data_IF_823452877437
#
_entry.id   IF_823452877437
#
_cell.length_a   1.000
_cell.length_b   1.000
_cell.length_c   1.000
_cell.angle_alpha   90.00
_cell.angle_beta   90.00
_cell.angle_gamma   90.00
#
_symmetry.space_group_name_H-M   'P 1'
#
loop_
_entity.id
_entity.type
_entity.pdbx_description
1 polymer ?
#
# COMPACT_ATOMS: atom_id res chain seq x y z
N UNK A 1 -25.48 -57.08 32.24
CA UNK A 1 -27.01 -57.00 31.53
C UNK A 1 -26.09 -55.40 30.69
N UNK A 2 -25.04 -55.15 29.78
CA UNK A 2 -24.54 -54.02 29.74
C UNK A 2 -24.90 -53.75 28.14
N UNK A 3 -25.53 -52.54 28.36
CA UNK A 3 -25.89 -51.72 26.98
C UNK A 3 -24.91 -50.90 26.10
N UNK A 4 -24.81 -51.36 25.58
CA UNK A 4 -24.16 -50.23 24.06
C UNK A 4 -24.28 -49.07 24.06
N UNK A 5 -23.62 -47.88 23.87
CA UNK A 5 -23.91 -46.88 23.75
C UNK A 5 -24.58 -46.69 22.02
N UNK A 6 -25.26 -46.31 21.22
CA UNK A 6 -25.11 -46.41 20.25
C UNK A 6 -25.23 -45.66 19.00
N UNK A 7 -25.47 -45.97 17.95
CA UNK A 7 -24.68 -45.39 16.61
C UNK A 7 -25.72 -44.09 15.59
N UNK A 8 -25.86 -43.06 16.49
CA UNK A 8 -26.53 -42.05 16.28
C UNK A 8 -26.02 -40.16 16.07
N UNK A 9 -24.58 -40.36 15.97
CA UNK A 9 -23.87 -39.63 15.69
C UNK A 9 -23.32 -39.35 14.79
N UNK A 10 -22.85 -40.53 14.00
CA UNK A 10 -22.35 -40.93 12.70
C UNK A 10 -23.10 -40.11 11.07
N UNK A 11 -24.42 -39.87 11.72
CA UNK A 11 -25.62 -39.09 10.48
C UNK A 11 -25.40 -38.11 10.34
N UNK A 12 -24.82 -37.14 11.27
CA UNK A 12 -24.97 -35.77 11.49
C UNK A 12 -24.23 -35.25 10.49
N UNK A 13 -22.83 -35.46 10.97
CA UNK A 13 -21.05 -34.78 9.91
C UNK A 13 -21.48 -35.25 8.81
N UNK A 14 -21.89 -35.88 8.41
CA UNK A 14 -21.68 -36.38 6.50
C UNK A 14 -22.88 -35.35 5.93
N UNK A 15 -23.98 -35.15 6.61
CA UNK A 15 -24.72 -34.08 5.92
C UNK A 15 -23.99 -32.88 5.74
N UNK A 16 -23.79 -32.44 6.62
CA UNK A 16 -23.14 -31.03 6.82
C UNK A 16 -22.11 -31.06 5.57
N UNK A 17 -21.08 -31.88 5.13
CA UNK A 17 -20.37 -32.04 4.42
C UNK A 17 -20.95 -32.40 2.89
N UNK A 18 -22.08 -32.37 2.93
CA UNK A 18 -22.92 -33.05 1.72
C UNK A 18 -23.38 -31.71 1.01
N UNK A 19 -23.95 -31.13 2.25
CA UNK A 19 -24.53 -29.71 1.75
C UNK A 19 -23.48 -28.28 1.64
N UNK A 20 -22.29 -28.70 1.95
CA UNK A 20 -21.32 -27.64 1.42
C UNK A 20 -20.48 -27.91 -0.05
N UNK A 21 -21.08 -29.42 -0.24
CA UNK A 21 -20.38 -29.50 -1.80
C UNK A 21 -21.30 -29.21 -2.61
N UNK A 22 -22.83 -29.02 -2.59
CA UNK A 22 -24.21 -28.91 -3.14
C UNK A 22 -24.09 -27.42 -3.51
N UNK A 23 -23.35 -26.55 -2.25
CA UNK A 23 -23.53 -24.79 -2.68
C UNK A 23 -21.71 -24.34 -3.73
N UNK A 24 -21.23 -25.38 -4.05
CA UNK A 24 -20.08 -25.17 -4.82
C UNK A 24 -20.90 -25.94 -6.12
N UNK A 25 -21.30 -24.83 -6.54
CA UNK A 25 -21.51 -25.44 -8.19
C UNK A 25 -20.45 -25.09 -8.92
N UNK A 26 -20.42 -25.81 -9.76
CA UNK A 26 -18.97 -25.99 -11.06
C UNK A 26 -18.60 -24.80 -11.08
N UNK A 27 -17.62 -24.65 -10.76
CA UNK A 27 -16.62 -23.16 -11.30
C UNK A 27 -16.73 -23.30 -12.64
N UNK A 28 -17.83 -22.01 -13.63
CA UNK A 28 -17.90 -21.71 -14.64
C UNK A 28 -16.15 -21.72 -15.22
N UNK A 29 -15.47 -22.47 -16.12
CA UNK A 29 -14.45 -21.72 -16.78
C UNK A 29 -14.94 -20.67 -17.50
N UNK A 30 -14.87 -19.28 -16.77
CA UNK A 30 -15.26 -17.94 -17.72
C UNK A 30 -14.43 -18.67 -19.53
N UNK A 31 -14.61 -18.34 -20.42
CA UNK A 31 -13.29 -18.52 -21.83
C UNK A 31 -12.90 -17.86 -21.36
N UNK A 32 -11.60 -18.38 -22.07
CA UNK A 32 -10.16 -17.05 -22.00
C UNK A 32 -10.44 -15.80 -22.57
N UNK A 33 -11.00 -14.83 -21.21
CA UNK A 33 -10.79 -13.42 -21.78
C UNK A 33 -9.00 -12.79 -22.10
N UNK A 34 -8.77 -12.74 -23.50
CA UNK A 34 -7.56 -12.23 -23.99
C UNK A 34 -7.44 -11.40 -22.95
N UNK A 35 -5.57 -11.54 -22.39
CA UNK A 35 -4.89 -10.19 -21.30
C UNK A 35 -5.31 -9.20 -22.28
N UNK A 36 -6.21 -8.28 -21.75
CA UNK A 36 -5.85 -6.81 -22.48
C UNK A 36 -4.78 -6.24 -22.31
N UNK A 37 -4.53 -5.35 -23.42
CA UNK A 37 -3.15 -5.16 -23.95
C UNK A 37 -2.84 -4.05 -22.14
N UNK A 38 -1.40 -3.66 -22.20
CA UNK A 38 -1.48 -3.15 -20.56
C UNK A 38 -2.04 -1.72 -20.67
N UNK A 39 -3.20 -1.45 -19.76
CA UNK A 39 -3.72 -0.91 -20.14
C UNK A 39 -3.69 0.62 -19.19
N UNK A 40 -4.82 1.92 -19.29
CA UNK A 40 -4.61 3.25 -18.97
C UNK A 40 -4.38 3.20 -17.61
N UNK A 41 -5.28 1.91 -16.33
CA UNK A 41 -4.27 1.98 -15.05
C UNK A 41 -2.81 1.96 -14.89
N UNK A 42 -2.26 1.04 -15.55
CA UNK A 42 -0.64 1.18 -15.38
C UNK A 42 0.15 2.06 -15.80
N UNK A 43 -0.29 2.63 -17.04
CA UNK A 43 0.19 3.61 -17.54
C UNK A 43 0.10 5.04 -16.37
N UNK A 44 -1.01 5.21 -15.42
CA UNK A 44 -1.13 6.03 -14.00
C UNK A 44 -0.28 5.85 -13.71
N UNK A 45 0.47 4.60 -13.12
CA UNK A 45 1.25 4.19 -12.23
C UNK A 45 2.23 4.50 -12.32
N UNK A 46 2.54 4.17 -13.84
CA UNK A 46 4.16 4.67 -14.28
C UNK A 46 4.56 6.09 -14.08
N UNK A 47 3.06 6.78 -14.59
CA UNK A 47 3.56 8.26 -14.44
C UNK A 47 3.42 8.55 -12.77
N UNK A 48 2.63 7.82 -12.06
CA UNK A 48 2.93 8.25 -10.90
C UNK A 48 4.61 8.20 -10.05
N UNK A 49 5.00 7.05 -10.60
CA UNK A 49 6.52 6.55 -10.27
C UNK A 49 7.28 7.76 -10.60
N UNK A 50 6.65 7.98 -11.84
CA UNK A 50 7.60 8.61 -12.56
C UNK A 50 7.87 10.32 -11.77
N UNK A 51 6.49 10.69 -11.24
CA UNK A 51 6.14 11.97 -10.36
C UNK A 51 7.03 12.23 -9.10
N UNK A 52 7.24 10.73 -8.39
CA UNK A 52 7.95 9.98 -7.57
C UNK A 52 9.50 10.27 -7.64
N UNK A 53 9.75 9.85 -8.05
CA UNK A 53 11.30 9.73 -9.05
C UNK A 53 11.54 11.40 -9.27
N UNK A 54 10.84 12.16 -9.85
CA UNK A 54 11.21 13.90 -10.26
C UNK A 54 11.25 14.73 -8.93
N UNK A 55 10.27 13.92 -8.13
CA UNK A 55 10.62 14.91 -6.59
C UNK A 55 12.03 14.98 -5.71
N UNK A 56 12.15 13.37 -6.11
CA UNK A 56 13.04 12.81 -5.58
C UNK A 56 14.19 13.48 -6.36
N UNK A 57 14.51 13.38 -7.45
CA UNK A 57 15.39 14.13 -8.44
C UNK A 57 15.55 16.48 -7.55
N UNK A 58 14.08 16.47 -7.61
CA UNK A 58 14.39 18.18 -7.70
C UNK A 58 14.99 17.73 -5.81
N UNK A 59 14.57 17.08 -4.99
CA UNK A 59 15.56 17.14 -3.72
C UNK A 59 16.76 17.18 -3.73
N UNK A 60 17.44 16.19 -4.33
CA UNK A 60 18.66 15.98 -4.38
C UNK A 60 19.28 17.03 -5.37
N UNK A 61 18.76 17.85 -6.14
CA UNK A 61 19.44 19.01 -7.60
C UNK A 61 18.95 20.16 -7.21
N UNK A 62 18.00 20.61 -5.85
CA UNK A 62 17.68 22.15 -6.01
C UNK A 62 18.05 22.74 -4.62
N UNK A 63 18.50 23.91 -4.20
CA UNK A 63 18.28 24.26 -2.81
C UNK A 63 17.16 24.70 -2.15
N UNK A 64 16.85 24.10 -0.72
CA UNK A 64 15.71 24.03 -0.20
C UNK A 64 14.97 25.95 -0.41
N UNK A 65 14.24 25.89 -0.71
CA UNK A 65 13.57 26.92 -0.83
C UNK A 65 11.99 27.15 -1.37
N UNK A 66 11.17 28.47 -1.52
CA UNK A 66 10.05 28.34 -1.86
C UNK A 66 9.77 28.00 -3.05
N UNK A 67 10.48 28.19 -4.18
CA UNK A 67 10.38 27.46 -5.21
C UNK A 67 10.55 26.03 -5.70
N UNK A 68 11.59 25.24 -4.98
CA UNK A 68 11.79 23.60 -4.47
C UNK A 68 10.34 23.07 -4.13
N UNK A 69 10.11 23.93 -3.13
CA UNK A 69 9.51 23.48 -2.05
C UNK A 69 8.09 23.63 -3.15
N UNK A 70 7.64 24.12 -3.93
CA UNK A 70 6.52 24.77 -4.54
C UNK A 70 6.56 23.29 -6.34
N UNK A 71 7.57 22.95 -6.81
CA UNK A 71 7.65 21.98 -7.35
C UNK A 71 7.85 20.34 -6.85
N UNK A 72 8.39 20.31 -5.48
CA UNK A 72 8.27 19.35 -4.88
C UNK A 72 7.07 18.29 -4.73
N UNK A 73 6.00 19.99 -3.90
CA UNK A 73 4.78 19.78 -3.66
C UNK A 73 3.60 19.25 -5.00
N UNK A 74 3.80 19.82 -5.94
CA UNK A 74 3.48 19.79 -7.67
C UNK A 74 3.20 18.00 -7.95
N UNK A 75 4.96 17.65 -7.84
CA UNK A 75 5.11 16.21 -8.19
C UNK A 75 4.49 15.31 -7.61
N UNK A 76 4.44 15.72 -5.89
CA UNK A 76 4.44 15.05 -4.98
C UNK A 76 2.11 14.72 -5.07
N UNK A 77 1.75 16.33 -5.40
CA UNK A 77 0.38 16.07 -5.57
C UNK A 77 -0.02 14.80 -6.82
N UNK A 78 0.85 15.30 -7.74
CA UNK A 78 0.55 14.17 -9.19
C UNK A 78 0.96 13.15 -9.00
N UNK A 79 1.65 12.43 -8.40
CA UNK A 79 2.15 11.28 -7.41
C UNK A 79 1.10 10.40 -6.45
N UNK A 80 0.04 11.61 -5.68
CA UNK A 80 -1.41 11.24 -4.99
C UNK A 80 -2.67 11.13 -5.77
N UNK A 81 -2.34 12.10 -6.68
CA UNK A 81 -3.54 11.37 -7.82
C UNK A 81 -3.56 10.74 -8.60
N UNK A 82 -2.17 10.45 -9.12
CA UNK A 82 -2.00 9.40 -10.19
C UNK A 82 -2.37 7.66 -9.30
N UNK A 83 -1.88 7.90 -7.69
CA UNK A 83 -2.20 6.84 -6.63
C UNK A 83 -3.75 6.74 -6.68
N UNK A 84 -4.68 7.10 -6.71
CA UNK A 84 -5.89 7.13 -6.45
C UNK A 84 -6.76 6.87 -8.10
N UNK A 85 -6.25 7.49 -8.76
CA UNK A 85 -6.96 7.69 -10.32
C UNK A 85 -6.73 6.01 -10.86
N UNK A 86 -5.71 5.48 -10.72
CA UNK A 86 -5.27 4.13 -11.24
C UNK A 86 -6.32 3.09 -10.41
N UNK A 87 -6.91 3.21 -9.37
CA UNK A 87 -7.47 1.92 -8.50
C UNK A 87 -9.19 2.61 -9.14
N UNK A 88 -9.23 3.73 -9.14
CA UNK A 88 -10.47 4.41 -9.86
C UNK A 88 -10.77 3.92 -11.20
N UNK A 89 -9.57 4.25 -12.18
CA UNK A 89 -10.16 3.50 -13.44
C UNK A 89 -9.84 2.05 -13.52
N UNK A 90 -9.37 1.36 -12.68
CA UNK A 90 -9.33 -0.29 -12.83
C UNK A 90 -10.87 -0.45 -12.42
N UNK A 91 -11.64 -0.03 -11.08
CA UNK A 91 -12.89 -0.22 -10.99
C UNK A 91 -14.26 0.39 -11.89
N UNK A 92 -13.99 1.54 -12.30
CA UNK A 92 -14.96 1.57 -13.20
C UNK A 92 -14.98 1.16 -14.61
N UNK A 93 -14.20 0.90 -15.41
CA UNK A 93 -13.86 -0.28 -16.21
C UNK A 93 -13.70 -1.36 -16.11
N UNK A 94 -13.69 -2.17 -15.17
CA UNK A 94 -13.85 -3.57 -14.66
C UNK A 94 -12.53 -4.08 -15.75
N UNK A 95 -11.66 -2.97 -15.47
CA UNK A 95 -9.78 -4.08 -15.79
C UNK A 95 -8.75 -4.07 -14.95
N UNK A 96 -9.64 -3.88 -13.28
CA UNK A 96 -8.98 -4.42 -12.44
C UNK A 96 -8.35 -5.61 -12.85
N UNK A 97 -7.54 -6.04 -12.41
CA UNK A 97 -6.19 -7.19 -12.13
C UNK A 97 -5.62 -7.51 -10.59
N UNK A 98 -5.46 -9.05 -10.44
CA UNK A 98 -4.54 -9.21 -9.46
C UNK A 98 -3.30 -8.51 -9.83
N UNK A 99 -2.91 -8.97 -10.80
CA UNK A 99 -1.36 -8.49 -11.46
C UNK A 99 -1.12 -6.58 -11.14
N UNK A 100 -2.15 -6.04 -11.71
CA UNK A 100 -2.30 -4.60 -11.30
C UNK A 100 -2.21 -3.77 -9.53
N UNK A 101 -3.18 -5.04 -9.13
CA UNK A 101 -3.17 -4.56 -7.83
C UNK A 101 -1.34 -4.35 -7.19
N UNK A 102 -0.38 -5.40 -7.31
CA UNK A 102 0.70 -5.81 -7.28
C UNK A 102 1.63 -4.75 -7.63
N UNK A 103 1.31 -4.26 -9.03
CA UNK A 103 2.18 -3.28 -9.64
C UNK A 103 1.81 -1.63 -8.87
N UNK A 104 0.57 -1.77 -8.84
CA UNK A 104 0.31 -0.25 -7.70
C UNK A 104 0.84 -0.56 -6.81
N UNK A 105 1.02 -1.40 -5.53
CA UNK A 105 1.91 -1.37 -4.78
C UNK A 105 3.24 -1.53 -4.35
N UNK A 106 3.65 -2.00 -5.79
CA UNK A 106 5.64 -1.56 -5.88
C UNK A 106 5.38 -0.33 -6.43
N UNK A 107 5.11 0.15 -7.37
CA UNK A 107 5.11 1.62 -7.74
C UNK A 107 4.83 2.31 -6.75
N UNK A 108 4.36 2.45 -5.83
CA UNK A 108 3.56 3.06 -4.74
C UNK A 108 4.99 3.21 -3.64
N UNK A 109 5.87 2.08 -3.56
CA UNK A 109 6.94 2.07 -2.74
C UNK A 109 8.12 2.49 -3.59
N UNK A 110 8.15 2.12 -4.91
CA UNK A 110 8.97 2.87 -5.67
C UNK A 110 9.12 4.05 -5.47
N UNK A 111 8.52 4.55 -5.79
CA UNK A 111 7.95 6.06 -5.88
C UNK A 111 8.25 6.79 -4.59
N UNK A 112 7.70 6.45 -3.50
CA UNK A 112 8.16 6.97 -1.92
C UNK A 112 9.63 6.69 -1.63
N UNK A 113 10.41 5.58 -1.94
CA UNK A 113 11.77 5.44 -1.69
C UNK A 113 12.56 6.00 -2.20
N UNK A 114 12.06 6.53 -3.61
CA UNK A 114 12.86 7.38 -4.40
C UNK A 114 12.90 8.42 -4.19
N UNK A 115 11.53 9.40 -3.92
CA UNK A 115 11.60 10.70 -2.79
C UNK A 115 12.32 10.61 -1.83
N UNK A 116 12.50 9.69 -0.94
CA UNK A 116 13.53 9.37 0.27
C UNK A 116 15.01 9.48 0.19
N UNK A 117 15.05 9.18 -1.01
CA UNK A 117 16.50 9.07 -1.39
C UNK A 117 17.11 10.42 -1.91
N UNK A 118 16.21 11.10 -3.00
CA UNK A 118 16.54 12.69 -2.69
C UNK A 118 17.10 12.91 -1.16
N UNK A 119 16.40 13.25 -0.49
CA UNK A 119 16.51 13.34 0.76
C UNK A 119 18.28 12.81 1.26
N UNK A 120 18.72 11.82 0.82
CA UNK A 120 20.48 11.80 1.24
C UNK A 120 21.44 12.90 0.43
N UNK A 121 21.06 14.39 -0.36
CA UNK A 121 21.82 14.87 -0.19
C UNK A 121 21.57 16.28 0.76
N UNK A 122 20.16 16.28 1.10
CA UNK A 122 20.00 17.27 2.59
C UNK A 122 20.00 16.32 4.16
N UNK A 123 20.53 15.53 4.36
CA UNK A 123 20.36 14.60 5.69
C UNK A 123 21.49 13.24 5.49
N UNK A 124 21.98 12.93 7.15
CA UNK A 124 22.67 12.14 6.81
C UNK A 124 22.01 10.97 6.07
N UNK A 125 22.83 9.63 5.95
CA UNK A 125 22.15 8.32 4.87
C UNK A 125 21.52 7.78 6.27
N UNK A 126 21.83 7.20 7.39
CA UNK A 126 21.12 6.42 8.66
C UNK A 126 19.80 7.23 8.91
N UNK A 127 19.55 8.94 8.49
CA UNK A 127 18.07 9.28 9.08
C UNK A 127 17.14 8.66 8.24
N UNK A 128 17.65 9.21 6.81
CA UNK A 128 17.21 8.80 5.55
C UNK A 128 16.65 6.86 5.54
N UNK A 129 17.19 6.01 5.74
CA UNK A 129 17.42 4.85 5.86
C UNK A 129 16.72 4.02 6.52
N UNK A 130 16.21 5.23 7.89
CA UNK A 130 15.62 4.71 9.29
C UNK A 130 14.17 5.33 8.35
N UNK A 131 13.95 6.36 8.20
CA UNK A 131 12.68 6.92 7.45
C UNK A 131 12.14 6.03 6.94
N UNK A 132 12.70 5.59 5.29
CA UNK A 132 12.59 4.83 4.41
C UNK A 132 12.51 3.70 4.52
N UNK A 133 12.71 2.86 5.70
CA UNK A 133 12.45 1.44 6.43
C UNK A 133 10.84 1.98 7.03
N UNK A 134 11.07 2.85 8.19
CA UNK A 134 9.76 2.88 8.91
C UNK A 134 8.48 3.26 8.43
N UNK A 135 8.75 4.16 6.72
CA UNK A 135 7.71 4.59 5.77
C UNK A 135 6.94 3.06 5.51
N UNK A 136 7.78 1.93 4.78
CA UNK A 136 7.19 0.96 4.35
C UNK A 136 6.47 0.24 5.40
N UNK A 137 6.62 0.10 6.67
CA UNK A 137 5.92 -0.61 7.45
C UNK A 137 4.87 -1.12 7.57
N UNK A 138 3.63 0.57 7.45
CA UNK A 138 2.54 0.40 7.90
C UNK A 138 1.91 -0.56 6.76
N UNK A 139 2.60 -0.86 5.24
CA UNK A 139 2.04 -1.05 4.41
C UNK A 139 2.24 -2.70 4.38
N UNK A 140 3.35 -3.19 4.92
CA UNK A 140 3.76 -4.64 5.17
C UNK A 140 3.22 -5.22 6.34
N UNK A 141 2.32 -4.34 6.96
CA UNK A 141 1.29 -4.46 8.43
C UNK A 141 0.01 -5.18 7.87
N UNK A 142 -0.20 -4.37 6.95
CA UNK A 142 -1.62 -4.16 6.04
C UNK A 142 -1.95 -5.41 4.86
N UNK A 143 -0.42 -5.52 4.42
CA UNK A 143 -0.55 -6.81 3.79
C UNK A 143 -0.59 -8.41 4.21
N UNK A 144 0.41 -8.52 5.63
CA UNK A 144 0.64 -9.38 6.59
C UNK A 144 -0.88 -9.50 6.83
N UNK A 145 -1.82 -8.83 7.15
CA UNK A 145 -3.43 -8.92 7.89
C UNK A 145 -3.63 -9.67 6.75
N UNK A 146 -4.02 -9.03 5.67
CA UNK A 146 -4.88 -9.47 4.39
C UNK A 146 -4.14 -10.74 4.05
N UNK A 147 -3.41 -11.05 4.36
CA UNK A 147 -2.37 -12.55 3.73
C UNK A 147 -3.36 -13.24 4.66
N UNK A 148 -3.39 -13.25 6.32
CA UNK A 148 -3.64 -13.87 7.24
C UNK A 148 -5.19 -13.61 7.22
N UNK A 149 -6.21 -13.19 6.08
CA UNK A 149 -7.38 -13.55 6.40
C UNK A 149 -8.26 -12.39 7.01
N UNK A 150 -7.35 -11.56 7.59
CA UNK A 150 -8.25 -10.47 8.43
C UNK A 150 -8.32 -9.00 7.28
N UNK A 151 -8.95 -8.03 7.84
CA UNK A 151 -8.81 -6.62 7.13
C UNK A 151 -7.38 -5.95 6.72
N UNK A 152 -7.57 -4.80 5.42
CA UNK A 152 -6.51 -4.54 5.13
C UNK A 152 -6.43 -2.83 5.70
N UNK A 153 -6.21 -2.71 6.84
CA UNK A 153 -6.51 -1.30 7.40
C UNK A 153 -5.66 -0.46 6.55
N UNK A 154 -6.02 0.84 6.61
CA UNK A 154 -5.64 2.05 5.57
C UNK A 154 -6.14 3.31 6.43
N UNK A 155 -5.51 4.26 5.97
CA UNK A 155 -5.33 5.88 6.86
C UNK A 155 -4.67 5.70 7.97
N UNK A 156 -5.02 6.63 8.92
CA UNK A 156 -4.21 7.54 10.04
C UNK A 156 -3.20 6.41 11.27
N UNK A 157 -2.43 6.88 12.04
CA UNK A 157 -2.18 8.47 11.87
C UNK A 157 -1.36 9.28 10.75
N UNK A 158 -0.34 8.46 10.09
CA UNK A 158 0.85 9.31 9.27
C UNK A 158 0.06 8.06 8.12
N UNK A 159 -0.35 9.01 7.21
CA UNK A 159 -0.51 7.97 5.88
C UNK A 159 0.36 8.47 4.64
N UNK A 160 -0.28 8.10 3.55
CA UNK A 160 0.37 8.69 2.30
C UNK A 160 0.72 10.46 1.88
N UNK A 161 -0.80 10.71 2.56
CA UNK A 161 -0.82 12.48 2.00
C UNK A 161 0.44 13.20 3.30
N UNK A 162 0.33 12.63 4.62
CA UNK A 162 0.87 13.52 5.39
C UNK A 162 2.45 13.03 5.33
N UNK A 163 2.62 11.75 4.64
CA UNK A 163 4.38 11.82 4.47
C UNK A 163 5.01 12.41 2.99
N UNK A 164 4.27 12.64 1.94
CA UNK A 164 4.16 13.80 0.77
C UNK A 164 4.53 15.10 1.75
N UNK A 165 3.42 15.80 2.76
CA UNK A 165 3.72 16.95 3.24
C UNK A 165 4.60 16.64 3.61
N UNK A 166 5.49 16.05 4.72
CA UNK A 166 6.31 16.83 5.73
C UNK A 166 7.97 16.25 4.76
N UNK A 167 7.73 15.27 2.97
CA UNK A 167 8.81 15.85 2.46
C UNK A 167 8.43 17.13 1.63
N UNK A 168 7.41 17.57 1.03
CA UNK A 168 7.53 19.19 0.82
C UNK A 168 7.97 20.05 1.80
N UNK A 169 7.37 19.73 3.21
CA UNK A 169 7.96 20.75 4.03
C UNK A 169 9.49 20.51 4.34
N UNK A 170 10.49 19.59 3.67
CA UNK A 170 11.75 19.21 3.94
C UNK A 170 12.15 20.17 2.13
N UNK A 171 11.97 20.29 1.13
CA UNK A 171 12.08 20.97 0.30
C UNK A 171 11.92 22.58 0.49
N UNK A 172 10.94 23.03 1.13
CA UNK A 172 10.67 24.36 2.03
C UNK A 172 11.54 24.73 2.36
N UNK A 173 12.02 23.99 3.37
CA UNK A 173 12.93 25.16 5.10
C UNK A 173 14.14 24.50 4.87
N UNK A 174 14.39 22.94 4.48
CA UNK A 174 15.81 22.24 4.33
C UNK A 174 16.17 21.72 5.41
N UNK A 175 15.14 21.68 6.55
CA UNK A 175 14.70 20.97 8.10
C UNK A 175 14.76 19.26 7.86
N UNK A 176 15.62 18.72 6.86
CA UNK A 176 15.56 17.25 6.48
C UNK A 176 15.39 16.31 7.71
N UNK A 177 16.76 16.72 8.65
CA UNK A 177 16.64 15.67 9.93
C UNK A 177 15.42 15.37 10.90
N UNK A 178 14.73 16.53 11.65
CA UNK A 178 13.84 16.61 11.81
C UNK A 178 12.61 16.02 11.82
N UNK A 179 12.31 16.65 10.11
CA UNK A 179 11.21 16.50 9.37
C UNK A 179 11.27 14.63 9.18
N UNK A 180 12.31 14.15 8.34
CA UNK A 180 12.24 12.70 7.93
C UNK A 180 12.14 11.76 9.74
N UNK A 181 12.96 12.55 10.82
CA UNK A 181 12.29 11.86 12.67
C UNK A 181 10.67 11.39 12.39
N UNK A 182 10.36 13.00 12.30
CA UNK A 182 8.86 13.16 12.10
C UNK A 182 8.22 11.64 11.84
N UNK A 183 8.47 11.96 10.02
CA UNK A 183 7.84 10.63 9.51
C UNK A 183 8.41 9.82 9.92
N UNK A 184 9.23 8.80 10.31
CA UNK A 184 9.81 7.80 10.69
C UNK A 184 9.47 7.63 12.02
N UNK A 185 9.22 8.28 12.72
CA UNK A 185 7.64 8.17 14.26
C UNK A 185 7.04 8.15 14.22
N UNK A 186 6.28 8.77 13.35
CA UNK A 186 4.36 8.76 12.87
C UNK A 186 4.18 7.40 12.40
N UNK A 187 5.39 7.07 10.65
CA UNK A 187 5.32 6.11 10.48
C UNK A 187 5.01 4.52 11.19
N UNK A 188 5.98 4.53 12.48
CA UNK A 188 6.13 3.51 13.19
C UNK A 188 4.78 3.09 14.04
N UNK A 189 4.19 4.66 14.85
CA UNK A 189 2.85 4.53 14.77
C UNK A 189 1.89 4.12 13.99
N UNK A 190 1.86 4.34 13.20
CA UNK A 190 0.72 3.93 11.84
C UNK A 190 0.62 2.28 11.91
N UNK A 191 1.86 1.66 11.91
CA UNK A 191 1.76 0.53 11.76
C UNK A 191 1.54 -0.43 13.08
N UNK A 192 2.09 0.55 14.11
CA UNK A 192 1.81 -0.28 15.51
C UNK A 192 -0.01 -0.32 15.92
N UNK A 193 -0.78 0.61 15.27
CA UNK A 193 -2.07 0.88 15.46
C UNK A 193 -2.84 -0.15 14.11
N UNK A 194 -2.21 -0.21 13.25
CA UNK A 194 -2.89 -1.28 12.11
C UNK A 194 -2.34 -2.47 12.65
N UNK A 195 -1.36 -2.71 13.15
CA UNK A 195 -1.46 -4.04 14.23
C UNK A 195 -1.96 -4.60 14.83
N UNK A 196 -1.78 -3.58 15.72
CA UNK A 196 -3.33 -3.74 16.99
C UNK A 196 -4.83 -3.58 16.58
N UNK A 197 -4.99 -2.93 15.09
CA UNK A 197 -6.47 -3.10 14.60
C UNK A 197 -6.37 -4.69 13.67
N UNK A 198 -5.75 -5.29 13.47
CA UNK A 198 -5.87 -6.78 12.61
C UNK A 198 -5.72 -7.86 13.88
N UNK A 199 -5.14 -7.64 15.18
CA UNK A 199 -5.14 -8.34 16.44
C UNK A 199 -6.50 -8.39 16.72
N UNK A 200 -6.79 -7.40 16.81
CA UNK A 200 -8.57 -7.55 17.62
C UNK A 200 -9.31 -8.22 16.47
N UNK A 201 -9.02 -8.26 15.24
CA UNK A 201 -9.70 -8.62 13.99
C UNK A 201 -9.81 -10.04 13.73
N UNK A 202 -8.31 -10.81 14.13
CA UNK A 202 -8.22 -11.71 13.83
C UNK A 202 -8.61 -12.88 14.95
#
# INVERSE_FOLDING_TARGET
>A
MSRAPGARDAGRHGRTLRAQALVRGPARRRPGRARPAPGVPDAVTAAGVAAGAGAGCALALTAPGPLAGLLVTLLLAARLACANLDGAIARETGRGTPWGSVLNELGDRAAELAVLAGCLALAPAWIVAAAALAATLPSWVSLAGAAAGGPRPQGWPVGKTERCLLLALVAFTGWAVPLLAVLAAGSLLTAAVRLGRIRRSL
#
